data_IF_487415209933
#
_entry.id   IF_487415209933
#
_cell.length_a   1.000
_cell.length_b   1.000
_cell.length_c   1.000
_cell.angle_alpha   90.00
_cell.angle_beta   90.00
_cell.angle_gamma   90.00
#
_symmetry.space_group_name_H-M   'P 1'
#
loop_
_entity.id
_entity.type
_entity.pdbx_description
1 polymer ?
#
# COMPACT_ATOMS: atom_id res chain seq x y z
N UNK A 1 -4.85 -0.11 -7.31
CA UNK A 1 -4.99 0.50 -5.65
C UNK A 1 -3.52 0.40 -5.11
N UNK A 2 -2.83 1.74 -5.23
CA UNK A 2 -1.45 1.53 -4.66
C UNK A 2 -1.18 0.79 -3.13
N UNK A 3 -0.72 -0.25 -3.16
CA UNK A 3 -0.05 -1.09 -2.25
C UNK A 3 1.04 -0.98 -1.75
N UNK A 4 1.91 -1.35 -0.88
CA UNK A 4 2.98 -0.98 -0.45
C UNK A 4 4.10 -0.11 -1.30
N UNK A 5 4.43 -1.34 -2.30
CA UNK A 5 5.69 -0.64 -3.50
C UNK A 5 5.48 0.66 -4.00
N UNK A 6 3.88 0.64 -4.33
CA UNK A 6 3.42 1.69 -5.09
C UNK A 6 3.70 3.11 -3.81
N UNK A 7 3.16 3.17 -2.76
CA UNK A 7 3.68 4.00 -2.04
C UNK A 7 5.25 4.63 -1.41
N UNK A 8 5.74 3.43 -1.15
CA UNK A 8 7.20 3.85 -1.17
C UNK A 8 7.65 4.20 -2.40
N UNK A 9 7.28 3.83 -3.23
CA UNK A 9 7.81 5.02 -4.94
C UNK A 9 7.79 6.06 -4.50
N UNK A 10 6.46 6.50 -4.35
CA UNK A 10 5.53 8.15 -3.98
C UNK A 10 6.52 8.65 -2.95
N UNK A 11 6.55 7.76 -1.70
CA UNK A 11 7.17 8.36 -0.75
C UNK A 11 9.04 8.59 -1.10
N UNK A 12 9.31 8.16 -1.87
CA UNK A 12 10.79 8.66 -2.17
C UNK A 12 11.53 9.90 -3.20
N UNK A 13 9.76 9.03 -4.06
CA UNK A 13 9.87 10.71 -4.53
C UNK A 13 9.37 12.28 -3.95
N UNK A 14 8.82 12.22 -3.00
CA UNK A 14 8.24 13.28 -2.26
C UNK A 14 9.11 13.38 -1.36
N UNK A 15 10.16 12.68 -0.35
CA UNK A 15 10.93 13.25 0.55
C UNK A 15 12.27 14.27 0.02
N UNK A 16 13.02 14.54 -0.78
CA UNK A 16 13.39 15.72 -1.31
C UNK A 16 12.97 16.72 -1.35
N UNK A 17 12.11 16.67 -2.60
CA UNK A 17 10.98 17.34 -2.71
C UNK A 17 10.00 18.11 -1.39
N UNK A 18 10.01 17.92 -0.79
CA UNK A 18 8.44 18.13 0.48
C UNK A 18 9.09 18.24 2.16
N UNK A 19 10.65 17.53 2.11
CA UNK A 19 11.33 17.68 3.42
C UNK A 19 12.40 18.90 4.00
N UNK A 20 11.76 19.60 5.07
CA UNK A 20 11.85 20.74 5.26
C UNK A 20 10.96 22.08 5.02
N UNK A 21 10.27 21.80 3.96
CA UNK A 21 9.27 23.06 3.24
C UNK A 21 8.22 23.45 4.23
N UNK A 22 8.29 24.39 4.80
CA UNK A 22 6.98 25.20 4.71
C UNK A 22 5.43 24.97 4.46
N UNK A 23 4.33 25.25 5.12
CA UNK A 23 3.36 25.10 4.28
C UNK A 23 2.21 26.57 4.69
N UNK A 24 2.33 27.13 3.12
CA UNK A 24 1.82 28.68 3.45
C UNK A 24 0.04 28.53 2.95
N UNK A 25 -0.18 27.80 2.32
CA UNK A 25 -1.64 27.94 2.32
C UNK A 25 -2.39 26.23 2.05
N UNK A 26 -3.18 25.79 2.41
CA UNK A 26 -4.07 24.59 2.55
C UNK A 26 -5.75 24.75 1.97
N UNK A 27 -6.02 23.89 0.88
CA UNK A 27 -7.24 23.61 0.76
C UNK A 27 -7.65 21.90 0.63
N UNK A 28 -8.79 21.83 1.24
CA UNK A 28 -8.85 20.45 1.08
C UNK A 28 -10.38 19.67 0.91
N UNK A 29 -11.01 19.04 0.17
CA UNK A 29 -12.35 18.39 0.24
C UNK A 29 -12.61 18.23 1.77
N UNK A 30 -14.30 18.90 1.59
CA UNK A 30 -14.95 18.90 2.98
C UNK A 30 -15.52 17.44 3.48
N UNK A 31 -14.95 16.36 2.87
CA UNK A 31 -15.28 15.15 3.20
C UNK A 31 -14.44 14.52 4.27
N UNK A 32 -15.66 13.89 4.64
CA UNK A 32 -14.84 13.19 6.31
C UNK A 32 -13.34 12.34 6.45
N UNK A 33 -12.81 12.16 5.26
CA UNK A 33 -11.52 11.64 4.89
C UNK A 33 -10.59 12.56 4.69
N UNK A 34 -10.83 13.62 4.84
CA UNK A 34 -9.50 15.09 4.94
C UNK A 34 -9.90 15.61 6.22
N UNK A 35 -9.64 15.38 7.38
CA UNK A 35 -9.08 15.61 8.73
C UNK A 35 -8.28 16.27 9.51
N UNK A 36 -8.98 17.69 9.57
CA UNK A 36 -8.04 18.47 10.63
C UNK A 36 -7.05 19.21 8.98
N UNK A 37 -7.15 19.75 7.86
CA UNK A 37 -6.20 19.81 7.47
C UNK A 37 -5.66 21.34 7.33
N UNK A 38 -6.62 22.23 7.92
CA UNK A 38 -6.04 23.73 8.71
C UNK A 38 -5.03 23.05 9.53
N UNK A 39 -4.98 22.37 10.44
CA UNK A 39 -3.84 22.20 10.99
C UNK A 39 -1.98 22.37 10.63
N UNK A 40 -2.37 21.98 8.87
CA UNK A 40 -0.86 22.12 8.44
C UNK A 40 -0.54 23.54 8.16
N UNK A 41 -1.20 24.51 8.40
CA UNK A 41 -1.09 25.69 8.09
C UNK A 41 -0.26 26.15 8.71
N UNK A 42 1.21 27.12 8.56
CA UNK A 42 2.27 27.08 8.42
C UNK A 42 3.30 26.39 9.16
N UNK A 43 2.86 25.32 9.28
CA UNK A 43 3.83 24.09 9.51
C UNK A 43 5.19 23.52 9.07
N UNK A 44 6.37 23.26 9.08
CA UNK A 44 7.47 22.62 8.36
C UNK A 44 7.32 21.20 9.15
N UNK A 45 7.06 20.34 7.34
CA UNK A 45 7.24 19.13 7.14
C UNK A 45 8.74 18.48 7.58
N UNK A 46 9.34 18.04 8.15
CA UNK A 46 10.38 17.64 8.58
C UNK A 46 10.93 16.20 8.27
N UNK A 47 9.47 15.21 7.57
CA UNK A 47 10.38 13.81 6.58
C UNK A 47 9.25 13.37 5.69
N UNK A 48 9.37 12.79 4.71
CA UNK A 48 8.41 11.80 4.56
C UNK A 48 8.60 10.40 4.62
N UNK A 49 8.23 9.73 5.52
CA UNK A 49 7.70 9.00 5.75
C UNK A 49 6.71 7.76 5.43
N UNK A 50 6.71 6.24 5.81
CA UNK A 50 5.67 5.41 5.23
C UNK A 50 5.90 4.26 6.70
N UNK A 51 4.25 3.95 6.24
CA UNK A 51 3.86 2.59 7.07
C UNK A 51 2.69 2.23 6.41
N UNK A 52 2.80 0.86 6.26
CA UNK A 52 2.02 -0.07 5.11
C UNK A 52 1.84 1.00 3.85
N UNK A 53 0.67 1.30 3.64
CA UNK A 53 -0.13 2.46 1.84
C UNK A 53 -0.53 3.33 2.91
N UNK A 54 0.16 3.83 3.53
CA UNK A 54 0.46 5.19 4.38
C UNK A 54 1.90 6.13 4.35
N UNK A 55 1.47 7.17 3.77
CA UNK A 55 2.80 8.21 3.90
C UNK A 55 2.45 8.97 5.00
N UNK A 56 3.41 9.01 6.11
CA UNK A 56 3.70 9.78 7.49
C UNK A 56 4.28 10.77 7.25
N UNK A 57 4.20 12.00 7.41
CA UNK A 57 5.17 12.83 7.36
C UNK A 57 4.81 13.99 8.92
N UNK A 58 6.07 13.82 9.67
CA UNK A 58 6.60 14.18 10.51
C UNK A 58 6.34 16.06 10.47
N UNK A 59 5.69 16.64 10.89
CA UNK A 59 5.84 18.01 11.16
C UNK A 59 6.55 18.45 12.63
N UNK A 60 6.78 20.33 12.28
CA UNK A 60 7.14 20.37 13.46
C UNK A 60 5.97 21.49 14.88
N UNK A 61 6.30 20.92 15.87
CA UNK A 61 5.40 20.95 16.94
C UNK A 61 4.46 19.59 17.39
N UNK A 62 4.97 18.39 17.34
CA UNK A 62 4.67 17.25 17.33
C UNK A 62 3.12 16.91 16.77
N UNK A 63 3.07 17.34 15.24
CA UNK A 63 1.69 16.92 14.27
C UNK A 63 2.38 16.17 13.59
N UNK A 64 1.64 15.37 12.74
CA UNK A 64 1.33 14.50 11.84
C UNK A 64 0.68 14.46 10.65
N UNK A 65 1.55 14.93 9.12
CA UNK A 65 0.16 14.58 8.13
C UNK A 65 0.41 13.34 7.77
N UNK A 66 -0.58 12.82 7.94
CA UNK A 66 -1.28 11.10 7.26
C UNK A 66 -1.57 11.52 5.87
N UNK A 67 -1.33 10.51 4.69
CA UNK A 67 -1.93 10.59 3.26
C UNK A 67 -2.11 9.37 2.95
N UNK A 68 -3.24 8.84 2.70
CA UNK A 68 -3.43 7.33 2.02
C UNK A 68 -4.46 7.71 0.80
N UNK A 69 -3.33 7.12 -0.46
CA UNK A 69 -3.84 7.21 -1.81
C UNK A 69 -5.29 6.39 -2.06
N UNK A 70 -5.54 6.07 -1.75
CA UNK A 70 -6.89 4.97 -1.63
C UNK A 70 -6.57 3.69 -3.05
N UNK A 71 -7.54 4.36 -3.77
CA UNK A 71 -7.32 3.20 -5.24
C UNK A 71 -6.93 3.85 -6.37
N UNK A 72 -7.37 5.52 -6.13
CA UNK A 72 -6.98 6.14 -7.54
C UNK A 72 -6.25 7.68 -7.14
N UNK A 73 -5.78 7.77 -6.06
CA UNK A 73 -5.04 8.94 -5.72
C UNK A 73 -3.45 8.87 -6.19
N UNK A 74 -3.37 10.08 -6.76
CA UNK A 74 -2.05 10.33 -7.12
C UNK A 74 -1.54 11.85 -6.24
N UNK A 75 -0.47 11.81 -5.98
CA UNK A 75 0.27 13.19 -5.73
C UNK A 75 1.09 13.78 -6.66
N UNK A 76 1.35 15.11 -6.85
CA UNK A 76 2.22 15.57 -8.18
C UNK A 76 1.76 16.93 -7.50
N UNK A 77 3.33 17.29 -8.17
CA UNK A 77 3.49 19.28 -8.28
C UNK A 77 2.89 19.59 -9.30
N UNK A 78 1.58 20.68 -9.73
CA UNK A 78 1.42 21.19 -10.78
C UNK A 78 0.18 21.92 -10.11
N UNK A 79 -0.53 21.87 -11.70
CA UNK A 79 -1.62 22.56 -11.68
C UNK A 79 -2.64 21.69 -11.03
N UNK A 80 -3.98 22.25 -10.64
CA UNK A 80 -4.76 20.97 -10.01
C UNK A 80 -6.17 21.00 -10.78
N UNK A 81 -6.42 19.90 -11.38
CA UNK A 81 -7.95 19.47 -12.04
C UNK A 81 -9.10 19.48 -11.41
N UNK A 82 -10.36 19.73 -12.15
CA UNK A 82 -11.44 19.24 -11.59
C UNK A 82 -11.44 17.72 -10.28
N UNK A 83 -10.63 16.95 -10.13
CA UNK A 83 -10.09 16.04 -9.67
C UNK A 83 -9.39 15.92 -8.60
N UNK A 84 -8.97 17.22 -8.25
CA UNK A 84 -8.03 17.49 -7.00
C UNK A 84 -9.03 17.36 -5.83
N UNK A 85 -8.26 16.76 -4.45
CA UNK A 85 -9.17 16.51 -3.49
C UNK A 85 -8.46 17.13 -2.37
N UNK A 86 -7.32 17.63 -2.30
CA UNK A 86 -6.27 18.91 -1.39
C UNK A 86 -5.02 19.32 -2.23
N UNK A 87 -4.84 20.40 -2.02
CA UNK A 87 -3.64 21.31 -2.36
C UNK A 87 -3.00 21.96 -1.32
N UNK A 88 -1.78 21.86 -1.76
CA UNK A 88 -0.62 22.65 -0.08
C UNK A 88 0.44 23.46 -0.95
N UNK A 89 0.23 24.51 -0.55
CA UNK A 89 1.05 25.68 -1.34
C UNK A 89 2.28 25.23 -0.28
N UNK A 90 3.32 25.69 -1.00
CA UNK A 90 4.77 24.99 -0.41
C UNK A 90 5.62 26.85 0.10
N UNK A 91 6.39 27.38 0.65
CA UNK A 91 7.13 28.15 0.66
C UNK A 91 8.02 28.32 -0.51
N UNK A 92 8.07 27.53 -1.33
CA UNK A 92 9.08 27.24 -2.91
C UNK A 92 7.64 28.32 -3.63
N UNK A 93 6.75 28.42 -3.59
CA UNK A 93 6.11 28.58 -4.67
C UNK A 93 4.89 27.57 -5.60
N UNK A 94 5.68 25.99 -5.23
CA UNK A 94 4.63 24.74 -5.55
C UNK A 94 4.35 24.61 -4.88
N UNK A 95 3.19 23.69 -5.99
CA UNK A 95 1.53 23.33 -5.08
C UNK A 95 1.44 22.15 -5.18
N UNK A 96 1.79 21.20 -4.05
CA UNK A 96 1.52 20.05 -4.03
C UNK A 96 -0.52 19.60 -4.34
N UNK A 97 -0.65 18.89 -5.05
CA UNK A 97 -1.89 18.68 -5.29
C UNK A 97 -2.03 16.67 -5.05
N UNK A 98 -2.86 16.58 -4.31
CA UNK A 98 -3.59 15.25 -3.94
C UNK A 98 -4.94 14.95 -4.85
N UNK A 99 -5.03 14.52 -5.76
CA UNK A 99 -5.79 14.50 -7.20
C UNK A 99 -6.55 12.85 -6.78
N UNK A 100 -7.70 12.67 -6.64
CA UNK A 100 -8.32 11.28 -6.87
C UNK A 100 -9.60 11.77 -7.23
N UNK A 101 -9.33 10.96 -8.34
CA UNK A 101 -10.95 10.55 -9.23
C UNK A 101 -11.61 9.72 -8.57
N UNK A 102 -11.72 8.59 -7.61
CA UNK A 102 -12.88 8.02 -6.74
C UNK A 102 -13.29 7.94 -5.70
N UNK A 103 -12.40 9.28 -4.40
CA UNK A 103 -12.43 9.85 -3.45
C UNK A 103 -12.57 8.50 -2.28
N UNK A 104 -11.68 7.83 -2.78
CA UNK A 104 -10.82 6.89 -1.93
C UNK A 104 -9.86 6.66 -0.88
N UNK A 105 -9.11 7.92 -1.62
CA UNK A 105 -7.95 8.40 -0.60
C UNK A 105 -8.58 9.12 0.55
N UNK A 106 -7.57 9.99 1.81
CA UNK A 106 -7.33 10.92 2.38
C UNK A 106 -6.63 11.49 2.98
N UNK A 107 -6.57 12.80 3.50
CA UNK A 107 -5.53 13.41 4.07
C UNK A 107 -5.88 13.57 5.86
N UNK A 108 -5.19 13.15 6.48
CA UNK A 108 -5.70 13.26 8.19
C UNK A 108 -4.12 14.29 8.86
N UNK A 109 -4.25 15.31 9.47
CA UNK A 109 -3.36 15.76 10.71
C UNK A 109 -3.37 16.05 11.90
N UNK A 110 -2.92 14.80 12.79
CA UNK A 110 -3.54 14.09 13.99
C UNK A 110 -1.75 14.49 14.48
N UNK A 111 -2.14 14.64 16.02
CA UNK A 111 -0.95 14.57 16.93
C UNK A 111 -0.08 13.21 16.63
N UNK A 112 1.44 13.07 16.90
CA UNK A 112 2.14 12.44 15.98
C UNK A 112 1.72 10.95 17.12
N UNK A 113 1.84 9.88 16.32
CA UNK A 113 1.24 8.75 16.92
C UNK A 113 -0.04 8.10 17.60
N UNK A 114 -0.34 9.52 17.45
CA UNK A 114 -2.44 10.03 17.88
C UNK A 114 -3.29 8.74 16.47
N UNK A 115 -3.28 7.84 16.32
CA UNK A 115 -3.90 7.18 15.69
C UNK A 115 -5.39 6.73 15.36
N UNK A 116 -5.79 6.84 16.79
CA UNK A 116 -7.19 6.80 17.01
C UNK A 116 -8.23 7.01 16.32
N UNK A 117 -8.42 8.09 15.31
CA UNK A 117 -8.99 8.31 14.36
C UNK A 117 -9.28 7.82 13.30
N UNK A 118 -7.89 6.64 12.73
CA UNK A 118 -7.85 6.35 11.60
C UNK A 118 -7.29 4.73 12.08
N UNK A 119 -8.59 4.08 12.01
CA UNK A 119 -8.67 2.78 12.51
C UNK A 119 -7.83 1.74 12.01
N UNK A 120 -7.28 1.80 10.78
CA UNK A 120 -6.49 0.83 10.25
C UNK A 120 -5.18 1.19 9.99
N UNK A 121 -4.55 1.97 10.16
CA UNK A 121 -3.33 2.44 10.52
C UNK A 121 -2.91 1.81 12.05
N UNK A 122 -4.02 2.88 12.65
CA UNK A 122 -3.90 2.06 14.68
C UNK A 122 -3.13 0.99 14.40
N UNK A 123 -4.31 -0.36 13.59
CA UNK A 123 -4.55 -1.72 13.73
C UNK A 123 -3.58 -2.32 12.65
N UNK A 124 -2.33 -1.52 11.92
CA UNK A 124 -1.75 -2.60 11.09
C UNK A 124 -0.64 -3.53 11.43
N UNK A 125 -0.33 -4.46 10.67
CA UNK A 125 0.92 -5.28 11.33
C UNK A 125 1.92 -4.97 11.28
N UNK A 126 3.05 -5.62 11.39
CA UNK A 126 4.68 -5.44 11.10
C UNK A 126 4.55 -4.91 9.84
N UNK A 127 5.59 -3.92 9.82
CA UNK A 127 6.50 -3.45 8.45
C UNK A 127 6.92 -5.00 7.47
N UNK A 128 6.48 -5.45 6.40
CA UNK A 128 7.22 -7.04 5.56
C UNK A 128 9.06 -6.90 5.44
N UNK A 129 9.35 -5.38 5.64
CA UNK A 129 10.83 -5.68 5.44
C UNK A 129 11.61 -5.17 6.44
N UNK A 130 11.03 -5.17 7.66
CA UNK A 130 11.71 -4.82 9.01
C UNK A 130 11.99 -6.26 9.55
N UNK A 131 13.09 -6.20 10.40
CA UNK A 131 13.05 -7.20 11.68
C UNK A 131 11.41 -7.30 12.49
N UNK A 132 10.60 -6.70 12.40
CA UNK A 132 9.42 -6.82 13.48
C UNK A 132 8.60 -7.87 12.98
N UNK A 133 8.73 -8.17 11.31
CA UNK A 133 7.78 -9.28 10.77
C UNK A 133 8.45 -10.10 11.03
N UNK A 134 8.27 -10.80 12.27
CA UNK A 134 8.76 -11.82 12.87
C UNK A 134 7.97 -13.27 12.12
N UNK A 135 8.74 -14.07 11.69
CA UNK A 135 8.69 -15.45 11.13
C UNK A 135 8.00 -16.22 11.73
N UNK A 136 7.98 -16.35 13.42
CA UNK A 136 7.57 -17.50 14.36
C UNK A 136 5.67 -16.60 14.65
N UNK A 137 5.78 -15.68 14.74
CA UNK A 137 4.76 -14.46 15.42
C UNK A 137 3.56 -14.87 13.83
N UNK A 138 4.04 -14.86 12.53
CA UNK A 138 3.53 -14.59 11.47
C UNK A 138 2.92 -15.98 11.44
N UNK A 139 3.57 -17.11 11.20
CA UNK A 139 3.41 -18.64 11.30
C UNK A 139 2.19 -19.17 12.40
N UNK A 140 2.15 -18.33 14.12
CA UNK A 140 0.98 -18.71 15.22
C UNK A 140 0.01 -18.05 14.41
N UNK A 141 0.07 -17.06 13.71
CA UNK A 141 -1.42 -15.69 13.65
C UNK A 141 -1.97 -17.20 12.50
N UNK A 142 -1.47 -17.41 11.24
CA UNK A 142 -1.55 -18.54 10.53
C UNK A 142 -2.36 -19.55 10.91
N UNK A 143 -1.80 -20.06 11.61
CA UNK A 143 -2.03 -21.54 12.39
C UNK A 143 -3.28 -21.54 13.10
N UNK A 144 -3.70 -20.18 13.88
CA UNK A 144 -5.03 -19.82 14.45
C UNK A 144 -5.93 -19.33 13.57
N UNK A 145 -6.01 -18.09 12.48
CA UNK A 145 -6.97 -18.02 11.91
C UNK A 145 -8.19 -19.10 11.14
N UNK A 146 -9.10 -18.59 11.60
CA UNK A 146 -10.18 -19.16 10.70
C UNK A 146 -10.30 -18.72 9.04
N UNK A 147 -10.17 -17.22 8.77
CA UNK A 147 -10.06 -16.92 7.44
C UNK A 147 -9.27 -17.57 6.65
N UNK A 148 -9.65 -17.61 5.52
CA UNK A 148 -8.70 -18.18 4.11
C UNK A 148 -7.54 -17.07 4.26
N UNK A 149 -6.14 -17.56 4.07
CA UNK A 149 -5.09 -16.65 3.98
C UNK A 149 -4.68 -15.60 3.30
N UNK A 150 -5.76 -14.95 2.29
CA UNK A 150 -5.56 -14.19 0.90
C UNK A 150 -6.52 -13.24 1.91
N UNK A 151 -7.55 -13.55 2.11
CA UNK A 151 -8.47 -12.55 3.04
C UNK A 151 -8.05 -11.97 4.32
N UNK A 152 -6.97 -12.69 4.64
CA UNK A 152 -6.71 -12.85 6.54
C UNK A 152 -5.11 -11.60 6.18
N UNK A 153 -4.67 -11.51 4.99
CA UNK A 153 -3.73 -10.88 5.06
C UNK A 153 -3.96 -9.78 4.24
N UNK A 154 -5.28 -9.84 3.26
CA UNK A 154 -5.61 -8.03 2.96
C UNK A 154 -6.00 -7.27 4.53
N UNK A 155 -6.07 -8.04 5.49
CA UNK A 155 -6.69 -7.26 6.62
C UNK A 155 -5.81 -6.64 7.27
N UNK A 156 -4.19 -6.62 6.97
CA UNK A 156 -2.97 -5.56 7.04
C UNK A 156 -2.71 -5.88 8.58
N UNK A 157 -3.30 -6.37 9.46
CA UNK A 157 -3.18 -7.03 10.75
C UNK A 157 -1.68 -8.20 10.79
N UNK A 158 -1.45 -9.19 10.29
CA UNK A 158 -0.72 -10.14 10.10
C UNK A 158 0.52 -9.56 9.36
N UNK A 159 0.47 -8.90 8.38
CA UNK A 159 1.81 -7.80 8.09
C UNK A 159 1.05 -6.52 7.41
N UNK A 160 1.58 -5.40 7.49
CA UNK A 160 1.33 -4.03 6.76
C UNK A 160 1.52 -4.60 5.14
N UNK A 161 0.99 -3.58 4.27
CA UNK A 161 0.75 -2.95 3.22
C UNK A 161 0.77 -3.93 2.05
N UNK A 162 0.60 -5.33 2.07
CA UNK A 162 -0.22 -6.61 1.09
C UNK A 162 -1.65 -6.18 0.65
N UNK A 163 -1.42 -5.90 -0.52
CA UNK A 163 -2.91 -5.99 -0.95
C UNK A 163 -3.61 -7.16 -2.30
N UNK A 164 -4.05 -6.65 -3.18
CA UNK A 164 -4.65 -7.92 -3.75
C UNK A 164 -3.51 -7.93 -4.65
N UNK A 165 -2.84 -7.64 -5.24
CA UNK A 165 -1.91 -7.68 -6.53
C UNK A 165 -0.84 -8.57 -5.38
N UNK A 166 0.16 -7.91 -4.77
CA UNK A 166 0.90 -8.73 -3.74
C UNK A 166 0.85 -10.59 -3.15
N UNK A 167 -0.49 -10.33 -2.78
CA UNK A 167 -1.04 -11.13 -2.03
C UNK A 167 -1.35 -12.46 -2.88
N UNK A 168 -1.40 -12.11 -4.28
CA UNK A 168 -2.02 -13.33 -5.23
C UNK A 168 -0.27 -13.56 -5.39
N UNK A 169 0.82 -12.47 -5.82
CA UNK A 169 1.83 -13.15 -6.30
C UNK A 169 2.81 -14.14 -5.21
N UNK A 170 2.54 -13.20 -3.67
CA UNK A 170 3.29 -14.41 -2.94
C UNK A 170 2.31 -15.57 -2.29
N UNK A 171 1.27 -15.84 -2.54
CA UNK A 171 0.65 -16.87 -2.80
C UNK A 171 1.20 -18.13 -3.92
N UNK A 172 1.25 -17.22 -4.87
CA UNK A 172 1.74 -18.48 -6.48
C UNK A 172 3.31 -18.73 -5.67
N UNK A 173 3.89 -17.52 -5.15
CA UNK A 173 5.59 -17.92 -5.01
C UNK A 173 5.92 -18.96 -3.99
N UNK A 174 4.96 -18.94 -2.93
CA UNK A 174 4.90 -20.12 -1.68
C UNK A 174 4.26 -21.32 -2.16
N UNK A 175 3.25 -20.94 -2.88
CA UNK A 175 2.56 -22.54 -3.31
C UNK A 175 1.48 -22.83 -2.84
N UNK A 176 0.58 -21.58 -1.97
CA UNK A 176 -0.18 -21.88 -0.73
C UNK A 176 -1.64 -21.33 -1.84
N UNK A 177 -2.95 -21.75 -1.58
CA UNK A 177 -3.95 -22.41 -2.40
C UNK A 177 -4.50 -20.77 -1.43
N UNK A 178 -5.16 -19.96 -2.16
CA UNK A 178 -5.42 -18.12 -1.28
C UNK A 178 -6.61 -19.14 -0.71
N UNK A 179 -7.45 -20.03 -0.74
CA UNK A 179 -8.73 -19.91 0.21
C UNK A 179 -8.14 -21.19 1.28
N UNK A 180 -6.51 -21.35 1.51
CA UNK A 180 -6.30 -22.37 2.36
C UNK A 180 -6.42 -21.86 4.03
N UNK A 181 -7.00 -22.82 5.23
CA UNK A 181 -6.80 -22.17 6.59
C UNK A 181 -5.81 -22.68 6.90
N UNK A 182 -5.54 -22.24 8.54
CA UNK A 182 -4.39 -23.02 9.22
C UNK A 182 -3.53 -23.60 8.60
N UNK A 183 -2.61 -22.76 8.14
CA UNK A 183 -1.40 -22.90 7.44
C UNK A 183 -0.30 -23.44 7.95
N UNK A 184 0.02 -24.60 8.13
CA UNK A 184 1.37 -24.87 9.40
C UNK A 184 2.32 -24.14 8.96
N UNK A 185 3.39 -24.21 10.15
CA UNK A 185 4.51 -23.62 9.77
C UNK A 185 5.36 -23.48 9.42
N UNK A 186 5.97 -24.66 7.94
CA UNK A 186 6.51 -24.75 6.98
C UNK A 186 6.36 -23.83 6.10
N UNK A 187 5.02 -23.68 5.37
CA UNK A 187 4.09 -23.19 4.39
C UNK A 187 4.21 -21.63 5.42
N UNK A 188 3.64 -21.50 5.73
CA UNK A 188 4.03 -20.11 6.90
C UNK A 188 5.24 -19.29 6.70
N UNK A 189 6.35 -19.97 6.88
CA UNK A 189 7.71 -19.31 6.45
C UNK A 189 8.19 -19.35 5.11
N UNK A 190 7.77 -20.36 4.30
CA UNK A 190 7.96 -19.89 3.31
C UNK A 190 7.15 -18.64 2.18
N UNK A 191 5.71 -18.41 2.80
CA UNK A 191 4.83 -17.39 2.36
C UNK A 191 5.51 -15.88 3.47
N UNK A 192 6.26 -16.41 4.24
CA UNK A 192 6.82 -14.58 4.88
C UNK A 192 8.01 -14.68 4.23
N UNK A 193 8.11 -15.44 3.58
CA UNK A 193 10.02 -15.42 2.80
C UNK A 193 9.48 -14.38 1.52
N UNK A 194 8.17 -15.18 0.47
CA UNK A 194 7.42 -14.60 -0.67
C UNK A 194 7.28 -13.89 -0.54
N UNK A 195 6.53 -12.71 0.82
CA UNK A 195 6.11 -11.54 1.17
C UNK A 195 7.20 -10.65 0.88
N UNK A 196 8.23 -10.96 1.54
CA UNK A 196 9.55 -10.27 1.66
C UNK A 196 10.48 -9.94 -0.05
N UNK A 197 10.52 -11.13 -0.97
CA UNK A 197 11.32 -11.22 -1.76
C UNK A 197 9.99 -10.53 -2.83
N UNK A 198 9.05 -10.67 -2.44
CA UNK A 198 8.07 -9.85 -3.95
C UNK A 198 7.80 -8.70 -3.86
N UNK A 199 7.68 -8.16 -2.62
CA UNK A 199 7.49 -6.57 -2.09
C UNK A 199 8.88 -6.02 -2.75
N UNK A 200 9.87 -6.80 -2.07
CA UNK A 200 11.28 -6.32 -2.46
C UNK A 200 11.57 -5.54 -4.06
N UNK A 201 11.22 -6.86 -4.86
CA UNK A 201 11.53 -6.86 -6.27
C UNK A 201 10.26 -6.00 -6.81
N UNK A 202 9.25 -5.63 -6.46
CA UNK A 202 8.14 -4.71 -6.42
C UNK A 202 8.65 -3.06 -6.44
N UNK A 203 9.15 -3.21 -5.57
CA UNK A 203 9.89 -1.56 -4.73
C UNK A 203 10.95 -1.35 -6.08
N UNK A 204 12.05 -2.72 -6.46
CA UNK A 204 13.02 -2.02 -7.24
C UNK A 204 12.69 -1.79 -8.80
N UNK A 205 11.53 -2.24 -8.76
CA UNK A 205 10.32 -1.79 -10.19
C UNK A 205 9.67 -0.79 -10.26
N UNK A 206 9.25 -0.06 -8.85
CA UNK A 206 8.84 1.11 -8.72
C UNK A 206 7.18 0.86 -8.66
N UNK A 207 7.34 -0.50 -8.76
CA UNK A 207 5.64 -0.90 -8.34
C UNK A 207 4.75 -0.88 -9.15
N UNK A 208 3.50 -1.22 -9.46
CA UNK A 208 2.64 -1.63 -10.55
C UNK A 208 1.57 -0.54 -11.08
N UNK A 209 2.16 -0.14 -12.45
CA UNK A 209 0.94 0.78 -12.87
C UNK A 209 0.12 -0.38 -14.05
N UNK A 210 -1.24 -0.28 -13.70
CA UNK A 210 -2.08 -0.94 -14.86
C UNK A 210 -3.03 0.04 -15.28
N UNK A 211 -3.53 1.37 -14.82
CA UNK A 211 -4.45 2.29 -15.39
C UNK A 211 -3.60 3.53 -14.28
N UNK A 212 -4.06 3.83 -13.21
CA UNK A 212 -4.55 4.85 -12.53
C UNK A 212 -3.37 5.44 -11.90
N UNK A 213 -2.73 4.44 -11.03
CA UNK A 213 -1.20 4.53 -10.26
C UNK A 213 -0.08 5.57 -11.28
N UNK A 214 0.58 6.26 -10.54
CA UNK A 214 1.43 7.30 -11.12
C UNK A 214 2.52 7.77 -9.90
N UNK A 215 3.67 7.84 -10.33
CA UNK A 215 4.42 8.51 -9.43
C UNK A 215 4.59 10.23 -9.28
N UNK A 216 5.23 10.58 -8.54
CA UNK A 216 4.86 12.05 -8.58
C UNK A 216 5.65 12.74 -9.53
N UNK A 217 6.31 12.38 -10.26
CA UNK A 217 6.93 12.63 -11.69
C UNK A 217 6.00 12.14 -13.11
N UNK A 218 4.80 12.06 -12.26
CA UNK A 218 3.86 10.94 -13.66
C UNK A 218 4.41 9.74 -14.61
N UNK A 219 5.50 9.29 -14.33
CA UNK A 219 5.82 8.13 -14.73
C UNK A 219 5.05 6.96 -13.89
N UNK A 220 5.29 5.68 -14.96
CA UNK A 220 4.56 4.97 -14.56
C UNK A 220 5.60 3.54 -13.57
N UNK A 221 5.27 2.95 -12.77
CA UNK A 221 5.88 1.84 -12.23
C UNK A 221 6.07 0.97 -13.29
N UNK A 222 7.28 -0.24 -13.56
CA UNK A 222 7.21 -1.42 -13.97
C UNK A 222 7.08 -2.63 -13.73
N UNK A 223 6.35 -2.82 -13.06
CA UNK A 223 6.13 -3.88 -11.96
C UNK A 223 5.15 -4.79 -12.93
N UNK A 224 4.39 -4.77 -13.90
CA UNK A 224 3.03 -5.35 -14.40
C UNK A 224 3.50 -6.51 -14.81
N UNK A 225 4.44 -6.31 -15.55
CA UNK A 225 5.30 -6.76 -16.90
C UNK A 225 5.73 -8.07 -16.31
N UNK A 226 5.90 -8.44 -14.72
CA UNK A 226 6.53 -9.18 -14.12
C UNK A 226 5.57 -10.06 -12.88
N UNK A 227 4.39 -9.62 -13.45
CA UNK A 227 3.28 -10.54 -12.22
C UNK A 227 3.28 -11.70 -13.20
N UNK A 228 3.42 -12.65 -12.13
CA UNK A 228 2.98 -14.15 -12.34
C UNK A 228 1.35 -14.54 -12.39
N UNK A 229 0.80 -14.48 -11.00
CA UNK A 229 -0.33 -14.67 -11.04
C UNK A 229 -1.63 -13.43 -11.01
N UNK A 230 -1.56 -12.58 -10.19
CA UNK A 230 -2.17 -11.54 -10.15
C UNK A 230 -2.49 -11.16 -12.06
N UNK A 231 -4.06 -10.89 -12.19
CA UNK A 231 -4.68 -10.39 -13.89
C UNK A 231 -4.11 -11.37 -15.01
N UNK A 232 -3.27 -12.45 -14.49
CA UNK A 232 -3.00 -13.35 -15.88
C UNK A 232 -3.94 -14.66 -15.35
N UNK A 233 -5.10 -14.87 -15.26
CA UNK A 233 -6.30 -15.84 -15.56
C UNK A 233 -6.75 -16.32 -16.88
N UNK A 234 -6.67 -17.42 -17.08
CA UNK A 234 -5.97 -18.02 -18.85
C UNK A 234 -4.69 -18.57 -19.27
N UNK A 235 -3.49 -18.16 -18.25
CA UNK A 235 -2.03 -18.00 -19.22
C UNK A 235 -2.00 -19.21 -18.18
N UNK A 236 -0.92 -20.20 -19.16
CA UNK A 236 -0.10 -20.92 -18.43
C UNK A 236 0.65 -20.86 -16.98
N UNK A 237 0.34 -21.12 -16.26
CA UNK A 237 1.23 -21.18 -14.94
C UNK A 237 2.70 -21.68 -15.64
N UNK A 238 3.96 -20.48 -15.03
CA UNK A 238 4.88 -21.44 -15.73
C UNK A 238 6.14 -22.11 -15.02
N UNK A 239 5.31 -22.56 -14.00
CA UNK A 239 5.80 -23.52 -13.26
C UNK A 239 5.58 -24.90 -13.84
N UNK A 240 3.97 -25.46 -14.33
CA UNK A 240 3.58 -26.51 -14.43
C UNK A 240 2.59 -26.85 -15.89
N UNK A 241 2.69 -25.42 -16.64
CA UNK A 241 2.11 -25.47 -17.78
C UNK A 241 0.13 -25.36 -17.16
N UNK A 242 -0.47 -25.50 -16.47
CA UNK A 242 -1.95 -25.61 -16.01
C UNK A 242 -2.26 -24.24 -15.98
N UNK A 243 -3.49 -24.06 -16.95
CA UNK A 243 -4.06 -22.48 -17.03
C UNK A 243 -4.30 -21.92 -15.50
N UNK A 244 -3.87 -20.94 -15.21
CA UNK A 244 -4.33 -20.29 -14.36
C UNK A 244 -5.46 -19.81 -13.54
N UNK A 245 -6.31 -19.60 -12.80
CA UNK A 245 -7.45 -19.87 -12.48
C UNK A 245 -7.99 -18.57 -12.02
N UNK A 246 -9.23 -18.20 -12.05
CA UNK A 246 -10.01 -16.80 -11.14
C UNK A 246 -10.96 -17.40 -10.23
N UNK A 247 -10.93 -16.69 -9.21
CA UNK A 247 -12.53 -16.85 -8.43
C UNK A 247 -12.40 -15.32 -7.50
N UNK A 248 -13.68 -15.46 -7.13
CA UNK A 248 -13.79 -14.15 -5.70
C UNK A 248 -13.39 -14.70 -4.38
N UNK A 249 -12.63 -14.25 -4.18
CA UNK A 249 -12.60 -14.65 -2.63
C UNK A 249 -12.42 -13.66 -1.86
N UNK A 250 -13.58 -13.28 -0.44
CA UNK A 250 -13.48 -12.28 0.22
C UNK A 250 -13.97 -10.76 -0.42
N UNK A 251 -14.86 -11.06 -1.40
CA UNK A 251 -14.85 -9.74 -1.88
C UNK A 251 -14.07 -9.59 -3.08
N UNK A 252 -13.01 -10.25 -3.42
CA UNK A 252 -11.93 -10.07 -4.24
C UNK A 252 -11.26 -11.12 -5.15
N UNK A 253 -11.34 -10.51 -6.35
CA UNK A 253 -10.56 -11.38 -7.71
C UNK A 253 -9.37 -11.67 -6.96
N UNK A 254 -9.12 -13.21 -7.54
CA UNK A 254 -8.15 -14.07 -6.82
C UNK A 254 -7.72 -14.61 -7.91
N UNK A 255 -6.71 -14.87 -8.33
CA UNK A 255 -5.29 -15.79 -9.59
C UNK A 255 -4.52 -16.94 -8.77
N UNK A 256 -4.75 -18.02 -9.06
CA UNK A 256 -3.79 -19.04 -8.86
C UNK A 256 -3.58 -20.01 -9.68
N UNK A 257 -2.70 -20.78 -9.53
CA UNK A 257 -2.29 -21.94 -10.28
C UNK A 257 -2.63 -23.37 -9.61
N UNK A 258 -4.36 -23.84 -9.96
CA UNK A 258 -5.19 -24.82 -9.11
C UNK A 258 -4.00 -26.13 -8.90
N UNK A 259 -3.16 -26.39 -9.48
CA UNK A 259 -2.19 -27.84 -9.76
C UNK A 259 -0.78 -26.96 -8.38
N UNK A 260 -0.10 -26.18 -8.81
CA UNK A 260 0.70 -25.75 -7.60
C UNK A 260 0.70 -25.48 -6.69
N UNK A 261 -0.74 -24.78 -6.39
CA UNK A 261 -1.05 -24.11 -5.13
C UNK A 261 -2.30 -25.16 -4.43
N UNK A 262 -1.44 -25.83 -3.70
CA UNK A 262 -2.93 -26.81 -2.45
C UNK A 262 -3.15 -26.33 -1.98
N UNK A 263 -4.57 -26.26 -1.60
CA UNK A 263 -5.09 -26.49 0.27
C UNK A 263 -4.25 -27.05 1.06
#
# INVERSE_FOLDING_TARGET
>A
MPELPEVESVRRQLEPELSGRRVLAVWADTQRRFHAPDRLLGRRVEAVGRRGKFLLCPLDEGLELILHLGMTGVLHFGVADAYARARITLDDGRELVFRDVRRFGGLAVVEAGAYSSLPTLAHLGPEPLSDEFDPARFARGLATTRAPVKPYLLTQRPVAGVGNIYADEALWLSRIHPASRRVGPRRALALHGAIRQVLTEAITREGTTFRDYRMVNGESGRNADFLIAYGQAGRPCPRCATPLRKVVLGGRGTTFCPACQRR
#
